data_IF_321847340499
#
_entry.id   IF_321847340499
#
_cell.length_a   1.000
_cell.length_b   1.000
_cell.length_c   1.000
_cell.angle_alpha   90.00
_cell.angle_beta   90.00
_cell.angle_gamma   90.00
#
_symmetry.space_group_name_H-M   'P 1'
#
loop_
_entity.id
_entity.type
_entity.pdbx_description
1 polymer ?
#
# COMPACT_ATOMS: atom_id res chain seq x y z
N UNK A 1 -24.32 -9.83 -24.15
CA UNK A 1 -24.93 -8.98 -23.05
C UNK A 1 -23.87 -7.52 -23.26
N UNK A 2 -25.34 -6.75 -22.69
CA UNK A 2 -24.59 -5.23 -23.02
C UNK A 2 -24.24 -4.39 -21.64
N UNK A 3 -23.23 -4.59 -21.66
CA UNK A 3 -22.82 -3.78 -20.40
C UNK A 3 -23.04 -2.54 -19.93
N UNK A 4 -22.88 -1.79 -21.14
CA UNK A 4 -23.92 -0.26 -20.81
C UNK A 4 -25.23 -0.19 -20.51
N UNK A 5 -25.70 -1.24 -20.81
CA UNK A 5 -27.52 -1.55 -20.37
C UNK A 5 -27.52 -1.51 -18.87
N UNK A 6 -26.54 -2.29 -18.18
CA UNK A 6 -26.38 -3.06 -16.90
C UNK A 6 -25.92 -1.60 -15.93
N UNK A 7 -25.10 -0.78 -16.97
CA UNK A 7 -24.58 0.27 -16.01
C UNK A 7 -25.56 1.65 -15.98
N UNK A 8 -26.25 1.31 -17.10
CA UNK A 8 -27.75 2.88 -16.68
C UNK A 8 -28.36 2.22 -16.10
N UNK A 9 -28.56 1.37 -15.19
CA UNK A 9 -29.59 0.77 -14.51
C UNK A 9 -28.70 1.62 -12.78
N UNK A 10 -27.92 2.27 -12.80
CA UNK A 10 -27.30 2.67 -11.41
C UNK A 10 -27.78 4.69 -11.78
N UNK A 11 -28.60 4.53 -10.53
CA UNK A 11 -29.30 5.61 -10.62
C UNK A 11 -28.06 7.18 -9.62
N UNK A 12 -28.41 8.38 -9.84
CA UNK A 12 -28.39 8.94 -8.68
C UNK A 12 -28.28 8.40 -7.07
N UNK A 13 -28.24 8.40 -6.37
CA UNK A 13 -28.20 8.41 -4.49
C UNK A 13 -28.13 9.48 -3.94
N UNK A 14 -29.07 9.66 -3.10
CA UNK A 14 -29.58 10.70 -1.85
C UNK A 14 -29.18 10.20 -0.62
N UNK A 15 -29.11 10.60 0.34
CA UNK A 15 -28.94 10.24 1.94
C UNK A 15 -30.02 9.43 2.61
N UNK A 16 -31.43 9.47 1.68
CA UNK A 16 -32.03 8.55 2.16
C UNK A 16 -32.77 7.05 1.63
N UNK A 17 -31.66 6.71 0.95
CA UNK A 17 -31.60 5.72 -0.29
C UNK A 17 -30.00 4.66 0.02
N UNK A 18 -29.67 5.20 0.96
CA UNK A 18 -28.42 4.13 1.60
C UNK A 18 -28.96 4.40 2.86
N UNK A 19 -28.32 3.06 3.52
CA UNK A 19 -27.92 3.00 4.91
C UNK A 19 -26.83 3.56 5.19
N UNK A 20 -26.64 3.87 6.91
CA UNK A 20 -25.36 4.61 7.45
C UNK A 20 -24.21 4.03 7.59
N UNK A 21 -23.59 3.98 6.65
CA UNK A 21 -22.43 3.02 6.56
C UNK A 21 -21.19 4.38 7.38
N UNK A 22 -21.22 5.34 7.32
CA UNK A 22 -20.40 6.69 7.74
C UNK A 22 -21.02 7.64 8.40
N UNK A 23 -20.21 8.68 8.97
CA UNK A 23 -20.57 9.93 9.91
C UNK A 23 -21.35 11.25 8.35
N UNK A 24 -22.48 11.58 8.84
CA UNK A 24 -23.51 12.14 7.92
C UNK A 24 -22.66 13.44 6.46
N UNK A 25 -21.56 13.68 7.31
CA UNK A 25 -20.86 14.62 6.67
C UNK A 25 -20.01 13.62 5.34
N UNK A 26 -19.72 12.19 6.00
CA UNK A 26 -19.30 11.72 4.77
C UNK A 26 -19.45 11.12 4.06
N UNK A 27 -21.03 10.20 4.46
CA UNK A 27 -21.92 9.43 3.56
C UNK A 27 -22.34 10.72 3.04
N UNK A 28 -22.69 12.19 2.94
CA UNK A 28 -22.53 13.20 1.61
C UNK A 28 -21.34 12.80 0.78
N UNK A 29 -20.51 13.08 1.27
CA UNK A 29 -18.98 13.37 0.28
C UNK A 29 -19.07 11.99 -0.63
N UNK A 30 -19.52 10.91 0.06
CA UNK A 30 -19.54 10.09 -0.75
C UNK A 30 -20.17 9.78 -1.82
N UNK A 31 -21.34 10.28 -1.58
CA UNK A 31 -22.72 10.51 -2.66
C UNK A 31 -22.14 11.13 -3.53
N UNK A 32 -22.00 12.64 -3.39
CA UNK A 32 -21.85 13.43 -4.33
C UNK A 32 -20.55 12.82 -5.23
N UNK A 33 -19.56 11.98 -4.88
CA UNK A 33 -18.55 11.60 -5.20
C UNK A 33 -19.18 10.64 -6.15
N UNK A 34 -19.70 9.40 -5.58
CA UNK A 34 -20.65 8.45 -6.97
C UNK A 34 -21.37 8.93 -7.83
N UNK A 35 -22.58 10.36 -7.47
CA UNK A 35 -23.02 10.87 -8.50
C UNK A 35 -22.21 11.32 -9.68
N UNK A 36 -21.12 12.07 -9.23
CA UNK A 36 -20.40 12.57 -10.51
C UNK A 36 -19.52 11.70 -11.23
N UNK A 37 -19.25 10.09 -10.59
CA UNK A 37 -18.52 9.18 -11.55
C UNK A 37 -19.68 8.66 -12.33
N UNK A 38 -21.21 8.60 -11.96
CA UNK A 38 -22.27 8.49 -13.14
C UNK A 38 -22.16 9.63 -13.74
N UNK A 39 -22.47 10.98 -13.98
CA UNK A 39 -22.57 11.58 -14.53
C UNK A 39 -21.18 11.47 -15.81
N UNK A 40 -19.78 11.27 -15.05
CA UNK A 40 -18.95 10.86 -16.12
C UNK A 40 -18.83 9.67 -16.88
N UNK A 41 -19.47 9.06 -16.63
CA UNK A 41 -20.04 7.48 -17.36
C UNK A 41 -20.66 7.72 -18.96
N UNK A 42 -21.50 8.85 -18.27
CA UNK A 42 -22.29 9.14 -19.77
C UNK A 42 -21.81 10.27 -20.57
N UNK A 43 -20.71 11.08 -19.90
CA UNK A 43 -19.93 11.73 -20.40
C UNK A 43 -19.04 11.03 -20.96
N UNK A 44 -18.52 9.95 -21.57
CA UNK A 44 -17.37 8.95 -22.30
C UNK A 44 -16.30 9.21 -21.32
N UNK A 45 -16.25 9.54 -19.97
CA UNK A 45 -15.23 9.86 -19.46
C UNK A 45 -14.90 8.57 -18.48
N UNK A 46 -14.76 7.38 -18.71
CA UNK A 46 -15.05 6.42 -17.99
C UNK A 46 -13.57 5.79 -17.04
N UNK A 47 -12.31 6.50 -17.29
CA UNK A 47 -11.41 6.26 -16.32
C UNK A 47 -11.56 7.22 -15.27
N UNK A 48 -11.92 8.56 -15.50
CA UNK A 48 -12.26 8.92 -14.43
C UNK A 48 -13.34 8.72 -13.48
N UNK A 49 -14.31 7.91 -14.16
CA UNK A 49 -15.32 7.59 -13.09
C UNK A 49 -14.78 6.25 -12.27
N UNK A 50 -13.43 5.39 -13.21
CA UNK A 50 -13.08 4.64 -12.56
C UNK A 50 -11.90 4.53 -11.85
N UNK A 51 -11.44 5.43 -11.43
CA UNK A 51 -10.67 6.02 -10.23
C UNK A 51 -11.80 6.11 -9.36
N UNK A 52 -12.39 7.18 -9.63
CA UNK A 52 -13.73 7.48 -8.26
C UNK A 52 -14.31 6.34 -7.51
N UNK A 53 -14.69 5.71 -8.44
CA UNK A 53 -15.58 4.33 -7.97
C UNK A 53 -14.56 3.14 -7.12
N UNK A 54 -13.25 3.32 -7.72
CA UNK A 54 -12.19 2.39 -6.70
C UNK A 54 -11.84 2.96 -6.04
N UNK A 55 -11.71 4.21 -5.58
CA UNK A 55 -11.67 4.82 -4.01
C UNK A 55 -12.67 4.54 -3.46
N UNK A 56 -14.20 4.98 -3.80
CA UNK A 56 -15.52 4.99 -3.22
C UNK A 56 -15.27 3.22 -2.30
N UNK A 57 -14.79 2.68 -3.47
CA UNK A 57 -15.03 1.36 -3.08
C UNK A 57 -14.11 0.85 -1.74
N UNK A 58 -13.35 1.19 -1.85
CA UNK A 58 -11.66 1.21 -1.00
C UNK A 58 -12.25 1.48 0.59
N UNK A 59 -12.46 2.89 0.52
CA UNK A 59 -12.76 3.60 1.52
C UNK A 59 -14.16 3.92 2.05
N UNK A 60 -14.99 3.05 1.63
CA UNK A 60 -16.17 2.54 2.30
C UNK A 60 -17.05 1.47 1.83
N UNK A 61 -16.33 0.53 2.48
CA UNK A 61 -16.77 -1.42 1.70
C UNK A 61 -17.91 -1.16 2.06
N UNK A 62 -18.72 -1.13 3.18
CA UNK A 62 -20.01 -0.84 3.45
C UNK A 62 -21.05 -0.02 2.39
N UNK A 63 -20.55 0.42 1.76
CA UNK A 63 -21.06 1.26 0.51
C UNK A 63 -21.11 0.55 -0.87
N UNK A 64 -21.63 -0.79 -1.13
CA UNK A 64 -21.54 -1.78 -1.72
C UNK A 64 -21.59 -1.66 -3.48
N UNK A 65 -22.60 -0.70 -3.74
CA UNK A 65 -23.12 -0.03 -5.00
C UNK A 65 -21.99 0.57 -5.76
N UNK A 66 -21.57 1.26 -5.44
CA UNK A 66 -19.83 1.73 -6.32
C UNK A 66 -19.26 0.87 -6.57
N UNK A 67 -18.91 -0.49 -5.96
CA UNK A 67 -18.20 -1.47 -5.51
C UNK A 67 -18.64 -2.31 -7.07
N UNK A 68 -19.80 -2.71 -7.01
CA UNK A 68 -20.59 -3.22 -7.98
C UNK A 68 -20.68 -2.77 -9.44
N UNK A 69 -21.05 -1.23 -9.55
CA UNK A 69 -20.71 -0.21 -10.90
C UNK A 69 -19.24 -1.09 -11.06
N UNK A 70 -17.96 -0.64 -10.26
CA UNK A 70 -16.83 -0.29 -10.74
C UNK A 70 -16.68 -1.73 -11.11
N UNK A 71 -16.86 -3.26 -10.82
CA UNK A 71 -16.47 -4.52 -11.52
C UNK A 71 -17.44 -4.04 -12.63
N UNK A 72 -18.39 -3.63 -13.31
CA UNK A 72 -19.72 -3.84 -14.69
C UNK A 72 -18.67 -2.81 -15.61
N UNK A 73 -18.28 -2.09 -15.25
CA UNK A 73 -17.20 -0.89 -15.71
C UNK A 73 -16.05 -1.83 -16.42
N UNK A 74 -14.70 -2.72 -15.39
CA UNK A 74 -13.88 -2.58 -15.91
C UNK A 74 -14.45 -4.00 -16.91
N UNK A 75 -15.59 -4.71 -16.52
CA UNK A 75 -16.25 -5.98 -17.38
C UNK A 75 -16.13 -4.98 -18.66
N UNK A 76 -16.86 -3.85 -18.92
CA UNK A 76 -17.16 -3.06 -20.59
C UNK A 76 -15.38 -2.77 -20.79
N UNK A 77 -14.62 -2.81 -19.93
CA UNK A 77 -13.59 -2.29 -20.66
C UNK A 77 -12.47 -3.34 -21.13
N UNK A 78 -13.44 -4.85 -21.27
CA UNK A 78 -12.62 -6.26 -21.54
C UNK A 78 -11.49 -6.57 -20.31
N UNK A 79 -11.44 -6.15 -19.25
CA UNK A 79 -10.98 -6.18 -17.93
C UNK A 79 -11.31 -6.99 -17.19
N UNK A 80 -11.65 -8.40 -17.87
CA UNK A 80 -12.70 -9.53 -17.51
C UNK A 80 -12.01 -10.07 -15.87
N UNK A 81 -10.85 -10.50 -15.79
CA UNK A 81 -10.64 -11.18 -14.60
C UNK A 81 -10.43 -10.10 -13.55
N UNK A 82 -10.10 -8.49 -13.44
CA UNK A 82 -10.11 -7.33 -12.38
C UNK A 82 -11.96 -7.30 -11.87
N UNK A 83 -12.68 -7.34 -13.20
CA UNK A 83 -13.92 -7.26 -13.09
C UNK A 83 -14.56 -8.38 -12.32
N UNK A 84 -14.05 -9.91 -12.18
CA UNK A 84 -14.60 -11.02 -11.43
C UNK A 84 -14.17 -10.85 -9.81
N UNK A 85 -13.20 -10.72 -9.83
CA UNK A 85 -12.62 -10.62 -8.77
C UNK A 85 -13.18 -9.12 -7.64
N UNK A 86 -13.50 -8.07 -8.40
CA UNK A 86 -14.25 -6.89 -7.94
C UNK A 86 -15.60 -7.41 -7.36
N UNK A 87 -16.10 -7.91 -8.21
CA UNK A 87 -17.61 -8.47 -8.21
C UNK A 87 -17.59 -9.48 -7.07
N UNK A 88 -17.04 -10.39 -7.45
CA UNK A 88 -17.17 -11.56 -6.18
C UNK A 88 -16.47 -10.61 -4.58
N UNK A 89 -15.83 -10.10 -4.33
CA UNK A 89 -15.36 -9.39 -3.42
C UNK A 89 -16.61 -8.38 -2.99
N UNK A 90 -17.37 -7.94 -4.00
CA UNK A 90 -18.57 -6.89 -3.74
C UNK A 90 -19.82 -7.81 -3.08
N UNK A 91 -19.87 -9.23 -3.50
CA UNK A 91 -20.63 -10.27 -3.61
C UNK A 91 -20.94 -10.73 -1.32
N UNK A 92 -19.29 -10.45 -1.23
CA UNK A 92 -18.80 -11.23 0.27
C UNK A 92 -19.33 -10.15 1.19
N UNK A 93 -19.44 -8.69 0.57
CA UNK A 93 -19.33 -7.54 1.63
C UNK A 93 -21.00 -7.69 1.82
N UNK A 94 -21.53 -8.58 1.24
CA UNK A 94 -23.32 -8.20 1.42
C UNK A 94 -24.06 -7.02 0.59
N UNK A 95 -24.46 -7.21 -0.72
CA UNK A 95 -25.75 -6.55 -1.29
C UNK A 95 -27.12 -6.91 -0.73
N UNK A 96 -27.60 -6.05 -1.24
CA UNK A 96 -28.85 -6.03 -1.31
C UNK A 96 -29.52 -7.17 -2.29
N UNK A 97 -31.05 -7.92 -2.35
CA UNK A 97 -31.07 -8.78 -3.19
C UNK A 97 -31.36 -8.42 -4.82
N UNK A 98 -31.54 -7.33 -4.95
CA UNK A 98 -31.79 -6.96 -6.64
C UNK A 98 -30.41 -6.48 -6.72
N UNK A 99 -29.39 -6.03 -6.28
CA UNK A 99 -27.93 -6.14 -6.84
C UNK A 99 -27.30 -7.63 -6.74
N UNK A 100 -27.33 -8.34 -6.07
CA UNK A 100 -27.03 -9.54 -5.77
C UNK A 100 -27.20 -10.45 -7.00
N UNK A 101 -28.36 -10.29 -7.02
CA UNK A 101 -28.73 -10.92 -8.69
C UNK A 101 -28.33 -10.54 -10.23
N UNK A 102 -28.04 -9.11 -10.30
CA UNK A 102 -26.96 -8.31 -11.53
C UNK A 102 -25.52 -8.78 -11.12
N UNK A 103 -25.25 -8.92 -9.83
CA UNK A 103 -23.93 -9.31 -9.46
C UNK A 103 -23.71 -10.83 -10.32
N UNK A 104 -24.40 -11.80 -9.67
CA UNK A 104 -24.19 -13.24 -10.00
C UNK A 104 -24.52 -13.38 -12.15
N UNK A 105 -25.63 -12.99 -12.23
CA UNK A 105 -25.75 -13.07 -13.99
C UNK A 105 -24.88 -12.15 -14.52
N UNK A 106 -24.07 -11.14 -13.88
CA UNK A 106 -22.38 -10.36 -14.47
C UNK A 106 -21.50 -11.58 -14.15
N UNK A 107 -21.43 -12.62 -13.07
CA UNK A 107 -20.17 -13.40 -12.89
C UNK A 107 -20.49 -14.65 -13.91
N UNK A 108 -21.73 -14.87 -14.36
CA UNK A 108 -22.05 -16.20 -14.96
C UNK A 108 -21.62 -16.27 -16.33
N UNK A 109 -21.68 -15.01 -16.68
CA UNK A 109 -21.13 -13.84 -18.11
C UNK A 109 -19.56 -14.23 -18.08
N UNK A 110 -19.30 -13.65 -17.21
CA UNK A 110 -17.82 -13.29 -17.00
C UNK A 110 -16.84 -14.55 -17.58
N UNK A 111 -17.57 -15.89 -16.85
CA UNK A 111 -17.25 -17.46 -16.53
C UNK A 111 -17.86 -18.00 -18.13
N UNK A 112 -17.97 -17.55 -18.95
CA UNK A 112 -18.96 -18.35 -20.08
C UNK A 112 -17.88 -17.76 -21.44
N UNK A 113 -17.65 -16.11 -20.89
CA UNK A 113 -16.73 -15.44 -21.93
C UNK A 113 -14.61 -16.13 -21.48
N UNK A 114 -14.76 -16.78 -20.66
CA UNK A 114 -13.35 -17.68 -20.05
C UNK A 114 -13.43 -18.90 -20.58
N UNK A 115 -14.49 -19.75 -20.50
CA UNK A 115 -14.24 -20.89 -20.91
C UNK A 115 -14.32 -21.26 -22.66
N UNK A 116 -14.49 -20.50 -23.44
CA UNK A 116 -14.61 -20.19 -24.91
C UNK A 116 -13.02 -20.02 -25.10
N UNK A 117 -12.43 -19.35 -24.13
CA UNK A 117 -10.98 -18.89 -24.53
C UNK A 117 -10.33 -20.46 -24.16
N UNK A 118 -10.49 -21.21 -23.30
CA UNK A 118 -9.62 -22.22 -23.35
C UNK A 118 -9.81 -23.68 -23.79
N UNK A 119 -10.87 -23.63 -24.65
CA UNK A 119 -11.20 -24.58 -25.59
C UNK A 119 -10.61 -24.37 -26.95
N UNK A 120 -9.87 -23.24 -27.12
CA UNK A 120 -9.00 -23.15 -28.77
C UNK A 120 -7.53 -23.41 -28.55
N UNK A 121 -7.01 -23.44 -27.19
CA UNK A 121 -5.44 -23.61 -26.64
C UNK A 121 -5.16 -25.37 -27.10
N UNK A 122 -5.49 -26.42 -28.27
CA UNK A 122 -4.44 -27.13 -28.61
C UNK A 122 -4.35 -26.97 -30.00
N UNK A 123 -3.27 -27.23 -30.45
CA UNK A 123 -2.42 -27.63 -32.03
C UNK A 123 -2.02 -26.25 -32.96
N UNK A 124 -1.18 -26.21 -32.80
CA UNK A 124 -0.36 -26.12 -34.09
C UNK A 124 0.02 -24.63 -34.71
N UNK A 125 1.18 -23.89 -34.62
CA UNK A 125 1.67 -23.45 -35.51
C UNK A 125 2.27 -23.98 -36.88
N UNK A 126 3.07 -23.88 -37.73
CA UNK A 126 2.91 -22.35 -38.48
C UNK A 126 2.13 -21.75 -39.87
N UNK A 127 2.22 -20.69 -40.00
CA UNK A 127 1.88 -20.54 -41.41
C UNK A 127 1.20 -18.88 -41.65
N UNK A 128 2.60 -17.48 -42.56
CA UNK A 128 2.04 -17.10 -42.97
C UNK A 128 0.10 -16.77 -44.03
N UNK A 129 0.14 -15.70 -43.60
CA UNK A 129 -0.13 -14.79 -44.90
C UNK A 129 -0.52 -13.59 -44.79
N UNK A 130 -0.23 -12.34 -45.47
CA UNK A 130 -0.37 -10.83 -46.04
C UNK A 130 -2.05 -10.77 -45.53
N UNK A 131 -1.99 -9.32 -45.43
CA UNK A 131 -2.80 -8.43 -46.25
C UNK A 131 -3.96 -7.58 -45.77
N UNK A 132 -3.46 -6.25 -45.65
CA UNK A 132 -4.79 -5.64 -46.05
C UNK A 132 -4.76 -4.21 -45.00
N UNK A 133 -4.05 -3.18 -44.73
CA UNK A 133 -4.25 -1.95 -45.72
C UNK A 133 -5.50 -0.96 -44.46
N UNK A 134 -4.99 -0.30 -44.01
CA UNK A 134 -4.91 1.56 -44.55
C UNK A 134 -6.55 1.93 -44.56
N UNK A 135 -6.53 3.58 -43.67
CA UNK A 135 -5.60 4.20 -43.62
C UNK A 135 -6.48 5.71 -42.59
N UNK A 136 -6.19 6.48 -42.12
CA UNK A 136 -6.46 7.28 -40.87
C UNK A 136 -7.25 8.54 -41.71
N UNK A 137 -7.71 8.94 -40.23
CA UNK A 137 -8.63 10.27 -40.41
C UNK A 137 -7.88 11.46 -39.62
N UNK A 138 -7.38 12.70 -39.86
CA UNK A 138 -7.18 13.83 -39.81
C UNK A 138 -8.15 14.64 -39.44
N UNK A 139 -7.87 15.26 -38.12
CA UNK A 139 -8.85 17.09 -38.23
C UNK A 139 -10.03 17.24 -38.31
N UNK A 140 -10.45 17.87 -37.16
CA UNK A 140 -11.78 19.06 -37.16
C UNK A 140 -11.77 19.68 -35.75
N UNK A 141 -11.01 21.03 -35.86
CA UNK A 141 -11.24 21.86 -34.90
C UNK A 141 -12.89 22.58 -35.27
N UNK A 142 -13.08 22.66 -34.03
CA UNK A 142 -14.36 23.94 -34.04
C UNK A 142 -14.48 24.61 -32.38
N UNK A 143 -14.74 25.84 -32.63
CA UNK A 143 -14.38 26.98 -31.40
C UNK A 143 -15.68 27.07 -31.23
N UNK A 144 -15.89 26.81 -30.09
CA UNK A 144 -17.48 27.85 -29.36
C UNK A 144 -17.23 28.40 -28.58
N UNK A 145 -17.42 29.82 -28.24
CA UNK A 145 -17.21 30.95 -27.61
C UNK A 145 -19.25 30.74 -27.35
N UNK A 146 -18.92 30.69 -25.64
CA UNK A 146 -20.48 31.66 -24.84
C UNK A 146 -20.23 31.78 -24.04
N UNK A 147 -20.53 32.87 -23.59
CA UNK A 147 -20.41 34.34 -23.05
C UNK A 147 -21.00 34.42 -21.87
N UNK A 148 -20.22 34.13 -20.35
CA UNK A 148 -21.06 34.84 -19.45
C UNK A 148 -20.30 35.59 -18.47
N UNK A 149 -20.75 36.72 -18.09
CA UNK A 149 -20.03 37.59 -17.09
C UNK A 149 -20.05 37.40 -16.05
N UNK A 150 -19.57 37.47 -14.85
CA UNK A 150 -19.48 38.10 -13.71
C UNK A 150 -18.37 38.53 -12.96
N UNK A 151 -17.58 40.09 -13.09
CA UNK A 151 -16.73 40.72 -12.75
C UNK A 151 -16.99 40.16 -11.03
N UNK A 152 -16.12 39.52 -10.49
CA UNK A 152 -15.50 39.18 -8.77
C UNK A 152 -14.35 39.68 -9.04
N UNK A 153 -13.70 40.60 -8.39
CA UNK A 153 -12.67 40.75 -7.45
C UNK A 153 -12.07 39.71 -7.45
N UNK A 154 -11.15 38.45 -8.71
CA UNK A 154 -10.13 37.53 -8.25
C UNK A 154 -9.08 38.72 -7.38
N UNK A 155 -8.57 38.08 -6.16
CA UNK A 155 -7.33 38.27 -5.72
C UNK A 155 -6.33 37.42 -6.40
N UNK A 156 -5.46 37.79 -7.54
CA UNK A 156 -4.54 37.22 -8.36
C UNK A 156 -3.74 36.21 -6.86
N UNK A 157 -4.17 34.64 -7.49
CA UNK A 157 -3.20 34.23 -6.45
C UNK A 157 -2.09 34.22 -6.11
N UNK A 158 -1.06 34.51 -5.10
CA UNK A 158 0.27 34.98 -4.83
C UNK A 158 1.37 33.81 -5.44
N UNK A 159 2.00 34.53 -5.38
CA UNK A 159 3.62 33.69 -6.26
C UNK A 159 3.86 32.22 -5.88
N UNK A 160 3.19 32.57 -4.29
CA UNK A 160 3.12 31.34 -3.73
C UNK A 160 2.48 29.88 -3.81
N UNK A 161 1.11 30.71 -4.03
CA UNK A 161 -0.30 29.93 -4.39
C UNK A 161 -0.47 29.43 -5.40
N UNK A 162 0.36 30.17 -6.81
CA UNK A 162 0.37 30.00 -8.07
C UNK A 162 1.75 28.64 -8.52
N UNK A 163 3.02 28.81 -7.16
CA UNK A 163 3.54 27.78 -7.18
C UNK A 163 3.17 26.32 -6.42
N UNK A 164 2.16 26.86 -5.77
CA UNK A 164 1.68 25.50 -5.17
C UNK A 164 0.67 24.52 -5.95
N UNK A 165 -0.21 25.52 -6.91
CA UNK A 165 -1.44 25.12 -7.60
C UNK A 165 -0.54 24.52 -8.94
N UNK A 166 0.27 25.11 -9.76
CA UNK A 166 1.81 24.70 -10.53
C UNK A 166 1.65 23.17 -9.99
N UNK A 167 2.72 23.27 -8.43
CA UNK A 167 2.95 22.22 -7.98
C UNK A 167 2.13 20.58 -7.74
N UNK A 168 0.28 21.12 -7.63
CA UNK A 168 -0.27 20.43 -7.56
C UNK A 168 -0.64 19.76 -9.32
N UNK A 169 -0.63 20.83 -10.01
CA UNK A 169 -0.64 20.35 -11.48
C UNK A 169 -0.22 19.60 -12.20
N UNK A 170 1.43 19.76 -12.01
CA UNK A 170 2.44 18.81 -12.54
C UNK A 170 2.28 17.47 -11.70
N UNK A 171 1.33 17.41 -10.54
CA UNK A 171 1.26 16.30 -10.06
C UNK A 171 -0.70 15.48 -10.03
N UNK A 172 -1.19 15.37 -11.67
CA UNK A 172 -2.01 14.53 -11.87
C UNK A 172 -1.92 12.94 -10.98
N UNK A 173 -2.88 12.91 -10.12
CA UNK A 173 -2.62 12.01 -8.78
C UNK A 173 -2.12 10.49 -9.40
N UNK A 174 -2.55 10.32 -10.55
CA UNK A 174 -1.96 8.77 -11.07
C UNK A 174 -0.41 8.41 -10.82
N UNK A 175 0.42 9.90 -10.21
CA UNK A 175 2.12 8.97 -9.95
C UNK A 175 1.73 9.00 -8.59
N UNK A 176 1.05 8.15 -7.87
CA UNK A 176 1.40 7.50 -6.74
C UNK A 176 2.28 6.32 -6.54
N UNK A 177 3.58 6.54 -6.63
CA UNK A 177 4.51 5.29 -6.21
C UNK A 177 3.85 4.14 -5.40
N UNK A 178 3.04 3.11 -5.54
CA UNK A 178 2.67 2.10 -4.54
C UNK A 178 3.91 1.64 -4.60
N UNK A 179 4.44 1.25 -3.93
CA UNK A 179 5.53 0.44 -3.04
C UNK A 179 5.09 -0.56 -2.40
N UNK A 180 4.64 -2.05 -3.25
CA UNK A 180 4.30 -3.03 -2.82
C UNK A 180 5.26 -3.64 -2.10
N UNK A 181 5.27 -3.64 -0.37
CA UNK A 181 6.21 -4.09 0.08
C UNK A 181 5.87 -5.55 0.03
N UNK A 182 6.44 -6.73 -0.70
CA UNK A 182 6.60 -7.90 -0.69
C UNK A 182 7.09 -8.34 1.21
N UNK A 183 6.45 -8.47 2.09
CA UNK A 183 6.70 -8.79 3.49
C UNK A 183 7.86 -9.69 3.21
N UNK A 184 8.96 -9.76 4.30
CA UNK A 184 9.80 -10.54 4.37
C UNK A 184 10.04 -12.00 4.65
N UNK A 185 10.15 -13.25 4.62
CA UNK A 185 9.75 -14.27 5.54
C UNK A 185 9.78 -14.28 7.07
N UNK A 186 10.87 -13.21 7.03
CA UNK A 186 11.41 -13.45 8.63
C UNK A 186 9.97 -12.06 9.46
N UNK A 187 9.61 -11.41 8.67
CA UNK A 187 8.16 -10.73 9.31
C UNK A 187 6.93 -11.76 9.27
N UNK A 188 6.70 -12.51 9.06
CA UNK A 188 6.16 -13.52 8.79
C UNK A 188 6.39 -14.57 9.78
N UNK A 189 7.44 -14.39 9.93
CA UNK A 189 7.90 -15.58 11.42
C UNK A 189 7.56 -14.95 12.65
N UNK A 190 7.79 -13.71 12.34
CA UNK A 190 7.76 -12.66 13.88
C UNK A 190 6.22 -12.75 14.13
N UNK A 191 4.89 -12.77 13.18
CA UNK A 191 3.74 -13.04 13.00
C UNK A 191 3.00 -14.10 13.74
N UNK A 192 3.29 -15.20 12.41
CA UNK A 192 2.88 -16.61 12.75
C UNK A 192 3.33 -17.17 13.95
N UNK A 193 4.41 -17.25 14.56
CA UNK A 193 4.78 -17.65 15.86
C UNK A 193 4.00 -17.46 17.00
N UNK A 194 3.78 -16.41 17.40
CA UNK A 194 3.01 -16.11 18.35
C UNK A 194 1.39 -16.66 18.21
N UNK A 195 0.85 -16.66 16.75
CA UNK A 195 -0.46 -17.24 16.99
C UNK A 195 -0.15 -18.75 16.33
N UNK A 196 0.84 -19.28 16.02
CA UNK A 196 1.19 -20.87 16.12
C UNK A 196 1.04 -21.40 17.98
N UNK A 197 1.89 -20.69 18.60
CA UNK A 197 1.63 -20.36 19.94
C UNK A 197 0.50 -20.75 20.77
N UNK A 198 -0.15 -19.53 20.14
CA UNK A 198 -1.85 -19.35 21.17
C UNK A 198 -2.61 -20.58 20.29
N UNK A 199 -3.22 -20.63 19.46
CA UNK A 199 -3.50 -21.84 18.92
C UNK A 199 -3.19 -23.59 19.89
N UNK A 200 -1.57 -23.61 19.40
CA UNK A 200 -1.59 -24.92 20.37
C UNK A 200 -1.67 -25.04 22.17
N UNK A 201 -1.98 -23.88 22.72
CA UNK A 201 -2.24 -23.55 23.90
C UNK A 201 -3.67 -23.85 24.16
N UNK A 202 -4.61 -23.81 23.22
CA UNK A 202 -6.03 -23.37 23.19
C UNK A 202 -6.58 -25.12 22.89
N UNK A 203 -5.49 -25.58 21.99
CA UNK A 203 -5.84 -27.38 21.44
C UNK A 203 -5.51 -27.76 22.49
N UNK A 204 -4.26 -27.36 23.44
CA UNK A 204 -3.96 -28.69 25.01
C UNK A 204 -5.23 -28.00 25.59
N UNK A 205 -6.08 -27.33 25.84
CA UNK A 205 -6.76 -26.82 27.15
C UNK A 205 -7.75 -27.47 26.38
N UNK A 206 -8.24 -27.26 25.17
CA UNK A 206 -9.39 -27.96 25.01
C UNK A 206 -9.01 -30.12 25.00
N UNK A 207 -8.13 -30.46 24.50
CA UNK A 207 -7.68 -31.79 24.99
C UNK A 207 -8.03 -32.17 26.18
N UNK A 208 -7.11 -31.43 27.40
CA UNK A 208 -7.67 -31.65 28.89
C UNK A 208 -9.17 -31.04 29.13
N UNK A 209 -10.19 -30.67 28.50
CA UNK A 209 -11.64 -30.84 29.09
C UNK A 209 -11.80 -31.94 28.50
N UNK A 210 -11.53 -32.54 27.34
CA UNK A 210 -12.89 -33.66 26.71
C UNK A 210 -12.03 -34.50 27.65
N UNK A 211 -10.64 -34.84 27.92
CA UNK A 211 -10.26 -36.03 28.67
C UNK A 211 -10.94 -36.03 30.45
N UNK A 212 -11.21 -34.77 30.79
CA UNK A 212 -10.93 -34.43 32.50
C UNK A 212 -12.92 -34.91 32.40
N UNK A 213 -13.33 -34.27 31.25
CA UNK A 213 -15.23 -34.73 31.52
C UNK A 213 -15.64 -36.34 31.20
N UNK A 214 -14.50 -36.62 30.04
CA UNK A 214 -14.79 -38.30 30.00
C UNK A 214 -14.16 -39.19 31.30
N UNK A 215 -13.27 -39.08 31.68
CA UNK A 215 -13.03 -39.74 33.16
C UNK A 215 -13.93 -39.52 34.38
N UNK A 216 -14.39 -38.06 34.29
CA UNK A 216 -15.58 -37.76 35.38
C UNK A 216 -16.88 -38.88 35.12
N UNK A 217 -17.05 -39.15 33.97
CA UNK A 217 -18.42 -39.67 33.21
C UNK A 217 -18.30 -41.28 33.91
N UNK A 218 -16.96 -41.79 33.98
CA UNK A 218 -16.98 -42.83 33.75
C UNK A 218 -16.92 -43.23 35.70
N UNK A 219 -16.55 -42.47 36.47
CA UNK A 219 -16.63 -42.26 37.55
C UNK A 219 -18.20 -42.14 38.16
N UNK A 220 -18.85 -41.47 37.46
CA UNK A 220 -20.00 -41.47 37.78
C UNK A 220 -20.81 -42.27 37.78
N UNK A 221 -20.27 -43.39 36.61
CA UNK A 221 -21.12 -44.34 35.93
C UNK A 221 -20.97 -45.62 37.22
N UNK A 222 -19.34 -45.31 38.12
CA UNK A 222 -19.50 -46.38 38.91
C UNK A 222 -20.11 -46.22 39.82
N UNK A 223 -20.10 -45.19 40.27
CA UNK A 223 -20.53 -44.85 41.75
C UNK A 223 -22.44 -45.08 41.45
N UNK A 224 -23.01 -44.69 40.35
CA UNK A 224 -24.72 -44.91 40.05
C UNK A 224 -24.87 -46.64 39.76
N UNK A 225 -23.65 -47.58 39.58
CA UNK A 225 -23.89 -48.70 39.37
C UNK A 225 -23.49 -49.47 41.39
N UNK A 226 -22.81 -48.71 41.53
CA UNK A 226 -22.64 -49.10 43.57
C UNK A 226 -23.70 -48.80 44.39
N UNK A 227 -24.48 -47.73 43.85
CA UNK A 227 -25.85 -47.34 44.59
C UNK A 227 -26.82 -47.90 44.40
N UNK A 228 -27.09 -48.92 43.03
CA UNK A 228 -28.16 -49.42 42.60
C UNK A 228 -27.89 -50.91 42.98
N UNK A 229 -26.88 -51.51 42.84
CA UNK A 229 -26.39 -52.79 44.15
C UNK A 229 -26.52 -52.88 45.41
N UNK A 230 -26.40 -52.08 45.93
CA UNK A 230 -26.80 -51.49 47.24
C UNK A 230 -28.23 -51.53 47.64
N UNK A 231 -28.75 -50.90 46.90
CA UNK A 231 -30.28 -50.64 47.30
C UNK A 231 -31.10 -51.79 46.82
N UNK A 232 -30.53 -52.61 45.40
CA UNK A 232 -31.13 -53.84 45.22
C UNK A 232 -30.86 -54.72 46.55
N UNK A 233 -29.60 -54.93 46.94
CA UNK A 233 -29.36 -55.64 48.51
C UNK A 233 -29.96 -55.60 49.01
N UNK A 234 -30.35 -54.11 49.89
CA UNK A 234 -30.81 -53.92 50.71
C UNK A 234 -33.04 -54.31 50.45
N UNK A 235 -33.39 -53.92 49.02
CA UNK A 235 -34.80 -54.70 49.15
C UNK A 235 -34.50 -55.89 49.86
N UNK A 236 -33.56 -56.83 48.82
CA UNK A 236 -33.88 -58.40 48.99
C UNK A 236 -33.32 -58.83 50.40
N UNK A 237 -32.23 -58.18 51.28
CA UNK A 237 -32.76 -58.63 52.87
C UNK A 237 -34.18 -57.92 53.56
N UNK A 238 -34.51 -57.01 52.93
CA UNK A 238 -35.57 -56.25 54.02
C UNK A 238 -36.67 -57.39 53.41
N UNK A 239 -36.82 -58.10 52.30
CA UNK A 239 -37.99 -59.15 51.89
C UNK A 239 -38.06 -59.93 52.69
N UNK A 240 -36.82 -60.65 53.04
CA UNK A 240 -36.49 -61.57 53.90
C UNK A 240 -36.41 -61.31 55.40
N UNK A 241 -36.34 -60.13 55.95
CA UNK A 241 -36.00 -59.89 57.46
C UNK A 241 -37.54 -60.01 58.21
N UNK A 242 -38.58 -60.96 57.55
CA UNK A 242 -39.56 -60.89 57.87
C UNK A 242 -39.54 -63.11 58.71
N UNK A 243 -38.66 -62.98 58.19
CA UNK A 243 -38.07 -64.68 58.27
C UNK A 243 -37.21 -65.29 59.02
N UNK A 244 -36.44 -64.22 58.91
CA UNK A 244 -34.86 -64.38 59.93
C UNK A 244 -34.50 -63.37 60.95
N UNK A 245 -34.83 -62.98 62.27
CA UNK A 245 -34.45 -62.19 63.39
C UNK A 245 -32.85 -61.64 63.03
N UNK A 246 -31.95 -62.54 62.66
CA UNK A 246 -30.74 -61.71 62.72
C UNK A 246 -30.68 -61.09 61.63
N UNK A 247 -31.30 -61.11 60.33
CA UNK A 247 -31.11 -60.12 58.91
C UNK A 247 -31.90 -58.64 59.31
N UNK A 248 -33.03 -58.68 60.49
CA UNK A 248 -33.76 -57.61 61.16
C UNK A 248 -32.80 -56.67 61.93
N UNK A 249 -31.81 -57.53 62.70
CA UNK A 249 -31.36 -56.38 63.73
C UNK A 249 -29.99 -56.01 62.76
N UNK A 250 -29.87 -56.80 61.65
CA UNK A 250 -28.63 -56.46 60.96
C UNK A 250 -29.07 -55.11 59.94
N UNK A 251 -30.00 -55.23 59.63
CA UNK A 251 -31.10 -53.83 58.72
C UNK A 251 -31.28 -52.84 59.92
N UNK A 252 -31.54 -52.93 60.98
CA UNK A 252 -31.50 -51.69 61.99
C UNK A 252 -30.54 -50.99 62.27
N UNK A 253 -29.44 -52.17 62.00
CA UNK A 253 -27.91 -51.66 62.56
C UNK A 253 -27.46 -50.93 61.50
N UNK A 254 -27.33 -51.24 60.29
CA UNK A 254 -27.11 -50.33 58.74
C UNK A 254 -27.84 -48.91 59.08
N UNK A 255 -29.01 -48.89 58.78
CA UNK A 255 -30.19 -47.66 59.30
C UNK A 255 -29.63 -47.00 60.47
N UNK A 256 -29.62 -46.98 61.30
CA UNK A 256 -28.88 -46.34 62.47
C UNK A 256 -27.36 -46.05 62.50
N UNK A 257 -26.41 -46.85 61.72
CA UNK A 257 -25.20 -46.07 61.14
C UNK A 257 -25.02 -45.18 59.93
N UNK A 258 -25.92 -45.77 58.82
CA UNK A 258 -25.45 -44.95 57.61
C UNK A 258 -27.08 -44.36 56.82
N UNK A 259 -28.33 -44.39 57.57
CA UNK A 259 -29.56 -43.53 57.06
C UNK A 259 -29.20 -42.15 57.22
N UNK A 260 -28.68 -41.11 56.63
CA UNK A 260 -28.36 -40.13 57.07
C UNK A 260 -29.75 -39.33 56.57
N UNK A 261 -30.55 -38.09 57.39
CA UNK A 261 -31.96 -37.59 56.85
C UNK A 261 -31.42 -36.31 55.84
N UNK A 262 -32.40 -36.65 54.72
CA UNK A 262 -32.18 -35.85 53.61
C UNK A 262 -33.35 -34.65 54.03
N UNK A 263 -32.96 -33.64 53.58
CA UNK A 263 -33.35 -32.31 53.05
C UNK A 263 -34.14 -31.59 54.49
N UNK A 264 -33.65 -30.50 54.95
CA UNK A 264 -33.66 -29.36 55.61
C UNK A 264 -32.44 -27.97 55.27
N UNK A 265 -32.74 -27.04 55.17
CA UNK A 265 -31.93 -25.64 55.06
C UNK A 265 -30.74 -25.42 54.18
N UNK A 266 -31.04 -24.70 53.40
CA UNK A 266 -30.89 -22.83 53.20
C UNK A 266 -29.69 -22.13 54.42
N UNK A 267 -29.35 -21.08 53.23
CA UNK A 267 -28.51 -19.87 54.20
C UNK A 267 -26.81 -20.54 53.14
N UNK A 268 -26.24 -19.61 52.80
CA UNK A 268 -26.27 -18.37 52.56
C UNK A 268 -24.83 -18.21 51.30
N UNK A 269 -25.15 -16.96 50.85
CA UNK A 269 -23.92 -15.94 50.43
C UNK A 269 -23.16 -14.94 51.37
N UNK A 270 -22.18 -15.08 51.05
CA UNK A 270 -21.60 -13.43 51.32
C UNK A 270 -20.53 -13.27 50.42
N UNK A 271 -20.59 -12.05 49.30
CA UNK A 271 -20.23 -10.83 49.73
C UNK A 271 -19.36 -9.61 50.93
N UNK A 272 -18.43 -9.28 50.13
CA UNK A 272 -17.78 -7.64 50.39
C UNK A 272 -16.08 -8.33 50.66
N UNK A 273 -15.85 -7.35 49.57
CA UNK A 273 -14.44 -6.20 49.25
C UNK A 273 -13.34 -6.76 50.34
N UNK A 274 -12.56 -5.62 50.25
CA UNK A 274 -11.26 -5.71 49.88
C UNK A 274 -10.13 -4.97 51.31
N UNK A 275 -8.54 -4.70 50.91
CA UNK A 275 -7.81 -3.71 51.29
C UNK A 275 -6.85 -3.75 50.35
N UNK A 276 -6.53 -2.21 49.76
CA UNK A 276 -5.92 -1.06 50.26
C UNK A 276 -4.46 -1.13 50.72
N UNK A 277 -3.65 -0.31 49.09
CA UNK A 277 -2.57 0.15 49.54
C UNK A 277 -1.96 1.22 50.98
N UNK A 278 -0.67 1.42 50.72
CA UNK A 278 -0.07 2.23 50.46
C UNK A 278 1.83 2.21 49.98
N UNK A 279 2.01 2.76 48.80
CA UNK A 279 2.35 4.42 48.76
C UNK A 279 3.81 4.58 49.54
N UNK A 280 5.02 4.76 49.45
CA UNK A 280 6.04 5.74 49.65
C UNK A 280 6.75 5.69 48.67
N UNK A 281 7.48 6.95 47.50
CA UNK A 281 7.93 7.77 47.98
C UNK A 281 9.40 7.28 48.05
N UNK A 282 10.37 8.31 47.40
CA UNK A 282 10.65 9.19 46.66
C UNK A 282 12.35 9.46 46.18
N UNK A 283 12.85 10.57 45.74
CA UNK A 283 14.33 10.57 45.67
C UNK A 283 14.94 11.23 44.33
N UNK A 284 15.18 12.22 44.78
CA UNK A 284 15.57 13.78 43.73
C UNK A 284 17.01 13.92 43.73
N UNK A 285 17.15 14.04 42.69
CA UNK A 285 18.20 15.02 41.73
C UNK A 285 19.58 15.02 42.13
N UNK A 286 20.09 16.70 41.42
CA UNK A 286 20.95 16.29 40.58
C UNK A 286 22.66 17.12 40.54
N UNK A 287 23.17 17.69 40.05
CA UNK A 287 23.44 17.77 38.52
C UNK A 287 25.06 17.73 38.04
N UNK A 288 25.32 18.17 36.90
CA UNK A 288 26.98 18.76 36.58
C UNK A 288 26.84 18.46 34.88
N UNK A 289 27.19 19.31 33.97
CA UNK A 289 28.21 20.61 33.86
C UNK A 289 28.55 21.32 32.78
N UNK A 290 28.51 22.20 32.34
CA UNK A 290 28.87 22.81 30.97
C UNK A 290 30.36 22.31 30.08
N UNK A 291 30.27 22.21 28.50
CA UNK A 291 31.24 23.41 27.66
C UNK A 291 31.03 23.73 26.86
N UNK A 292 31.23 24.75 26.48
CA UNK A 292 31.63 25.88 25.06
C UNK A 292 33.09 25.35 24.95
N UNK A 293 33.34 25.74 23.29
CA UNK A 293 34.37 26.35 22.71
C UNK A 293 34.07 25.90 21.44
N UNK A 294 33.88 26.91 20.08
CA UNK A 294 34.79 28.38 20.09
C UNK A 294 35.41 27.80 18.74
N UNK A 295 35.80 28.41 17.69
CA UNK A 295 36.57 28.92 16.56
C UNK A 295 37.54 28.03 16.14
N UNK A 296 38.07 27.57 14.69
CA UNK A 296 38.70 29.07 14.00
C UNK A 296 39.20 28.46 12.29
N UNK A 297 38.64 29.41 11.94
CA UNK A 297 39.14 29.34 10.29
C UNK A 297 40.22 30.23 10.45
N UNK A 298 41.38 30.12 9.45
CA UNK A 298 41.67 31.24 8.64
C UNK A 298 41.84 30.72 6.87
N UNK A 299 41.56 31.86 5.83
CA UNK A 299 41.75 31.22 4.65
C UNK A 299 43.03 31.81 4.53
N UNK A 300 43.38 31.57 3.30
CA UNK A 300 44.98 31.56 2.80
C UNK A 300 44.84 31.89 1.59
N UNK A 301 44.45 33.07 0.97
CA UNK A 301 44.65 33.90 -0.48
C UNK A 301 46.41 34.18 -0.60
N UNK A 302 46.90 33.24 -1.93
CA UNK A 302 47.83 33.96 -3.01
C UNK A 302 48.30 33.12 -3.92
N UNK A 303 47.95 33.71 -5.05
CA UNK A 303 49.23 33.60 -6.62
C UNK A 303 49.05 32.59 -7.73
N UNK A 304 48.56 32.84 -8.35
CA UNK A 304 48.88 32.15 -9.62
C UNK A 304 50.21 32.83 -10.25
N UNK A 305 50.97 31.81 -10.97
CA UNK A 305 51.78 32.33 -11.98
C UNK A 305 51.24 31.89 -13.44
N UNK A 306 51.26 32.83 -14.78
CA UNK A 306 50.95 32.16 -15.72
C UNK A 306 52.31 31.75 -16.75
N UNK A 307 52.31 31.15 -17.53
CA UNK A 307 52.38 30.66 -19.01
C UNK A 307 53.47 29.99 -19.81
N UNK A 308 52.70 29.24 -20.49
CA UNK A 308 53.03 28.94 -21.90
C UNK A 308 52.41 27.21 -22.48
N UNK A 309 52.29 27.60 -23.99
CA UNK A 309 50.86 26.96 -24.34
C UNK A 309 50.62 25.42 -24.51
N UNK A 310 50.00 24.65 -23.46
CA UNK A 310 49.21 23.63 -23.30
C UNK A 310 48.10 24.57 -24.19
N UNK A 311 46.84 23.70 -25.19
CA UNK A 311 45.46 24.00 -24.96
C UNK A 311 45.20 24.35 -23.61
N UNK A 312 44.58 25.30 -23.21
CA UNK A 312 44.20 25.75 -21.80
C UNK A 312 42.90 24.20 -21.43
N UNK A 313 43.55 23.83 -20.24
CA UNK A 313 42.41 22.25 -19.99
C UNK A 313 41.35 22.70 -20.04
N UNK A 314 40.84 23.81 -19.58
CA UNK A 314 39.46 23.96 -19.82
C UNK A 314 38.59 24.61 -21.26
N UNK A 315 39.62 25.04 -21.98
CA UNK A 315 39.29 24.36 -23.70
C UNK A 315 38.95 23.36 -24.38
N UNK A 316 39.70 22.49 -23.73
CA UNK A 316 39.86 21.06 -24.39
C UNK A 316 38.35 20.53 -23.91
N UNK A 317 38.47 20.60 -22.27
CA UNK A 317 36.85 20.38 -21.89
C UNK A 317 35.51 21.32 -22.12
N UNK A 318 35.92 22.39 -22.77
CA UNK A 318 34.47 23.21 -23.39
C UNK A 318 33.93 22.56 -24.73
N UNK A 319 35.23 22.20 -25.61
CA UNK A 319 35.41 21.66 -26.66
C UNK A 319 34.49 20.27 -26.54
N UNK A 320 34.89 19.68 -25.58
CA UNK A 320 34.23 17.64 -25.06
C UNK A 320 32.51 18.34 -24.66
N UNK A 321 32.87 19.27 -24.09
CA UNK A 321 31.21 19.25 -23.30
C UNK A 321 30.43 19.82 -24.11
N UNK A 322 30.91 20.43 -25.55
CA UNK A 322 30.00 21.17 -26.74
C UNK A 322 29.73 20.40 -27.69
N UNK A 323 30.51 19.19 -27.82
CA UNK A 323 30.51 17.94 -28.42
C UNK A 323 29.26 17.07 -28.27
N UNK A 324 29.00 17.01 -26.48
CA UNK A 324 28.57 15.63 -25.81
C UNK A 324 26.93 16.46 -25.86
N UNK A 325 26.69 18.27 -25.72
CA UNK A 325 25.78 18.66 -26.37
C UNK A 325 25.05 18.60 -27.26
N UNK A 326 25.96 18.62 -28.46
CA UNK A 326 25.60 18.70 -29.65
C UNK A 326 24.72 17.25 -29.91
N UNK A 327 25.55 15.95 -29.31
CA UNK A 327 25.16 14.87 -29.40
C UNK A 327 24.01 14.95 -28.42
N UNK A 328 23.82 14.87 -27.96
CA UNK A 328 21.96 14.78 -26.80
C UNK A 328 21.24 15.78 -27.21
N UNK A 329 21.63 17.09 -28.32
CA UNK A 329 20.51 17.13 -28.83
C UNK A 329 20.09 16.37 -29.99
N UNK A 330 20.79 16.10 -30.46
CA UNK A 330 20.28 15.21 -31.58
C UNK A 330 19.76 13.65 -31.09
N UNK A 331 20.28 13.34 -29.97
CA UNK A 331 19.55 12.11 -29.41
C UNK A 331 17.79 12.43 -28.75
N UNK A 332 17.86 13.60 -28.13
CA UNK A 332 16.79 13.44 -27.41
C UNK A 332 15.26 13.75 -28.00
N UNK A 333 14.76 13.38 -29.51
CA UNK A 333 14.06 13.41 -30.21
C UNK A 333 13.61 11.46 -30.30
N UNK A 334 14.54 10.79 -29.99
CA UNK A 334 14.74 9.46 -30.71
C UNK A 334 14.92 8.75 -28.98
N UNK A 335 16.22 9.05 -28.16
CA UNK A 335 16.47 8.25 -27.58
C UNK A 335 16.63 9.39 -26.28
N UNK A 336 16.24 9.47 -25.27
CA UNK A 336 15.66 10.33 -24.20
C UNK A 336 17.12 9.62 -23.26
N UNK A 337 17.50 8.66 -23.00
CA UNK A 337 18.33 7.72 -22.12
C UNK A 337 19.49 8.29 -22.47
N UNK A 338 20.15 8.26 -23.32
CA UNK A 338 21.69 8.58 -24.23
C UNK A 338 21.58 10.09 -24.51
N UNK A 339 20.09 11.17 -24.65
CA UNK A 339 20.86 12.40 -24.10
C UNK A 339 21.00 12.43 -22.97
N UNK A 340 20.30 12.09 -21.78
CA UNK A 340 20.19 12.23 -20.49
C UNK A 340 21.19 12.17 -20.20
N UNK A 341 21.99 10.81 -20.46
CA UNK A 341 23.47 10.71 -19.73
C UNK A 341 24.47 11.78 -20.39
N UNK A 342 24.59 11.79 -21.59
CA UNK A 342 24.94 12.73 -22.18
C UNK A 342 25.13 14.36 -21.81
N UNK A 343 24.31 14.65 -21.41
CA UNK A 343 24.28 16.11 -20.74
C UNK A 343 24.16 15.87 -19.06
N UNK A 344 24.35 14.96 -18.43
CA UNK A 344 24.93 15.09 -17.18
C UNK A 344 26.42 15.09 -17.32
N UNK A 345 27.01 14.21 -18.39
CA UNK A 345 28.39 14.17 -18.63
C UNK A 345 29.01 15.54 -18.91
N UNK A 346 27.98 16.01 -19.48
CA UNK A 346 28.72 17.67 -20.32
C UNK A 346 27.93 18.62 -19.09
N UNK A 347 27.39 18.29 -18.40
CA UNK A 347 27.27 19.82 -17.06
C UNK A 347 28.25 19.08 -15.80
N UNK A 348 29.04 18.31 -15.61
CA UNK A 348 30.24 17.76 -14.90
C UNK A 348 31.48 18.27 -16.06
N UNK A 349 31.55 18.37 -16.74
CA UNK A 349 33.14 18.65 -17.89
C UNK A 349 32.73 20.39 -17.12
N UNK A 350 31.68 20.88 -17.16
CA UNK A 350 31.49 22.39 -17.49
C UNK A 350 31.38 23.48 -15.70
N UNK A 351 31.13 22.15 -14.81
CA UNK A 351 31.10 22.65 -13.39
C UNK A 351 32.56 22.35 -13.11
N UNK A 352 33.74 22.11 -13.70
CA UNK A 352 34.93 22.17 -13.53
C UNK A 352 35.73 23.16 -14.05
N UNK A 353 35.11 23.93 -15.25
CA UNK A 353 35.68 25.15 -15.58
C UNK A 353 35.25 26.80 -15.34
N UNK A 354 35.99 27.70 -15.68
CA UNK A 354 35.88 29.00 -15.08
C UNK A 354 34.65 29.47 -16.32
N UNK A 355 33.22 30.37 -15.81
CA UNK A 355 32.23 30.20 -16.60
C UNK A 355 32.86 31.37 -18.09
N UNK A 356 33.54 31.95 -17.85
CA UNK A 356 34.62 32.43 -18.67
C UNK A 356 34.88 32.35 -19.87
N UNK A 357 35.44 30.71 -19.84
CA UNK A 357 36.07 30.58 -20.46
C UNK A 357 35.11 30.01 -22.32
N UNK A 358 36.28 30.24 -23.08
CA UNK A 358 36.07 30.36 -24.46
C UNK A 358 37.06 29.53 -25.28
N UNK A 359 36.08 28.54 -25.97
CA UNK A 359 37.22 27.74 -27.19
C UNK A 359 37.01 28.12 -28.67
N UNK A 360 37.78 28.06 -29.58
CA UNK A 360 37.33 27.74 -30.66
C UNK A 360 36.65 27.36 -31.56
N UNK A 361 35.63 27.55 -32.43
CA UNK A 361 34.94 27.18 -33.12
C UNK A 361 33.58 26.58 -32.13
N UNK A 362 33.07 27.12 -30.44
CA UNK A 362 31.98 26.94 -29.49
C UNK A 362 31.62 28.23 -29.78
N UNK A 363 30.14 28.25 -29.98
CA UNK A 363 29.95 29.26 -29.81
C UNK A 363 29.60 30.30 -29.11
N UNK A 364 29.37 29.51 -27.91
CA UNK A 364 29.03 30.22 -26.17
C UNK A 364 30.35 30.49 -25.48
N UNK A 365 30.43 30.86 -24.44
CA UNK A 365 30.96 30.41 -23.27
C UNK A 365 30.77 29.40 -22.62
N UNK A 366 31.73 28.74 -21.33
CA UNK A 366 31.25 27.48 -20.76
C UNK A 366 30.02 28.23 -19.75
N UNK A 367 29.49 28.92 -19.64
CA UNK A 367 28.65 29.78 -18.66
C UNK A 367 27.17 29.90 -19.84
N UNK A 368 27.43 30.14 -20.84
CA UNK A 368 26.32 29.38 -21.75
C UNK A 368 26.01 28.80 -22.61
N UNK A 369 27.10 27.99 -22.47
CA UNK A 369 26.79 26.32 -22.99
C UNK A 369 26.52 25.38 -21.70
N UNK A 370 26.69 25.73 -20.22
CA UNK A 370 25.57 25.43 -19.19
C UNK A 370 24.79 25.70 -19.17
N UNK A 371 24.20 27.13 -19.42
CA UNK A 371 22.87 27.33 -19.65
C UNK A 371 21.83 26.77 -20.51
N UNK A 372 22.90 26.29 -21.35
CA UNK A 372 21.97 25.51 -22.95
C UNK A 372 21.45 24.05 -22.57
N UNK A 373 22.79 23.43 -21.73
CA UNK A 373 22.42 22.24 -21.12
C UNK A 373 21.29 21.89 -20.02
N UNK A 374 21.44 23.11 -19.48
CA UNK A 374 20.48 22.68 -17.94
C UNK A 374 18.99 23.50 -18.54
N UNK A 375 18.66 23.94 -19.71
CA UNK A 375 17.90 24.11 -20.51
C UNK A 375 17.19 23.24 -21.32
N UNK A 376 18.13 21.96 -21.92
CA UNK A 376 18.00 20.89 -22.15
C UNK A 376 17.42 19.82 -20.84
N UNK A 377 18.39 19.97 -20.36
CA UNK A 377 17.68 19.05 -19.10
C UNK A 377 16.33 19.24 -18.65
N UNK A 378 15.99 20.30 -18.48
CA UNK A 378 14.63 20.67 -17.87
C UNK A 378 13.73 19.97 -18.67
N UNK A 379 14.07 20.23 -20.26
CA UNK A 379 12.90 19.99 -20.90
C UNK A 379 12.86 18.17 -21.06
N UNK A 380 13.44 17.71 -21.18
CA UNK A 380 13.64 16.12 -21.38
C UNK A 380 13.63 15.36 -19.67
N UNK A 381 13.87 16.37 -18.55
CA UNK A 381 14.05 15.65 -17.35
C UNK A 381 13.13 14.42 -16.74
N UNK A 382 11.91 14.88 -17.08
CA UNK A 382 10.76 14.04 -16.56
C UNK A 382 10.89 12.69 -17.50
N UNK A 383 10.85 12.83 -18.73
CA UNK A 383 10.57 11.68 -19.54
C UNK A 383 12.15 10.58 -19.12
N UNK A 384 13.37 11.38 -19.49
CA UNK A 384 14.45 10.39 -19.68
C UNK A 384 14.58 10.00 -17.71
N UNK A 385 14.17 10.51 -16.79
CA UNK A 385 14.45 9.90 -15.45
C UNK A 385 13.06 8.57 -15.30
N UNK A 386 11.93 9.04 -16.25
CA UNK A 386 11.27 7.90 -15.58
C UNK A 386 11.56 6.30 -16.57
N UNK A 387 12.53 6.86 -17.84
CA UNK A 387 12.92 5.97 -19.08
C UNK A 387 13.68 4.87 -17.78
N UNK A 388 14.88 5.92 -17.47
CA UNK A 388 16.31 5.30 -16.72
C UNK A 388 15.24 4.26 -15.02
N UNK A 389 14.22 4.98 -14.71
CA UNK A 389 13.67 4.38 -13.58
C UNK A 389 13.01 2.67 -14.03
N UNK A 390 12.64 2.90 -15.01
CA UNK A 390 12.10 1.76 -15.71
C UNK A 390 13.03 0.77 -16.41
N UNK A 391 13.99 0.91 -16.50
CA UNK A 391 15.44 0.27 -16.50
C UNK A 391 16.01 -0.34 -15.62
N UNK A 392 16.05 0.46 -14.42
CA UNK A 392 16.68 0.08 -13.16
C UNK A 392 15.72 -0.38 -12.78
N UNK A 393 14.30 -0.47 -12.58
CA UNK A 393 12.98 -1.39 -11.92
C UNK A 393 13.90 -2.92 -12.32
N UNK A 394 13.51 -3.23 -13.72
CA UNK A 394 13.93 -4.23 -14.30
C UNK A 394 15.18 -4.94 -13.47
N UNK A 395 15.91 -4.66 -13.61
CA UNK A 395 17.68 -5.14 -12.85
C UNK A 395 16.80 -4.95 -10.89
N UNK A 396 16.55 -4.17 -10.37
CA UNK A 396 15.98 -4.06 -9.34
C UNK A 396 15.36 -5.40 -8.95
N UNK A 397 14.44 -5.82 -9.31
CA UNK A 397 13.32 -6.81 -9.34
C UNK A 397 14.52 -8.44 -9.58
N UNK A 398 15.09 -8.10 -10.58
CA UNK A 398 16.53 -9.25 -10.77
C UNK A 398 17.61 -9.10 -9.61
N UNK A 399 17.09 -8.26 -8.41
CA UNK A 399 18.20 -8.62 -7.43
C UNK A 399 19.43 -7.84 -7.77
N UNK A 400 19.69 -7.18 -8.77
CA UNK A 400 21.22 -6.73 -9.06
C UNK A 400 21.41 -5.10 -9.05
N UNK A 401 21.14 -5.01 -7.23
CA UNK A 401 20.86 -3.99 -7.04
C UNK A 401 22.55 -2.72 -7.09
N UNK A 402 23.02 -3.08 -7.53
CA UNK A 402 24.14 -2.11 -8.19
C UNK A 402 24.38 -1.50 -9.37
N UNK A 403 23.81 -2.37 -10.25
CA UNK A 403 23.23 -2.14 -11.81
C UNK A 403 22.18 -1.31 -11.65
N UNK A 404 21.12 -1.51 -10.85
CA UNK A 404 19.99 -0.84 -10.86
C UNK A 404 20.38 0.40 -9.85
N UNK A 405 20.92 0.53 -9.21
CA UNK A 405 21.48 1.79 -8.57
C UNK A 405 22.41 3.06 -9.51
N UNK A 406 22.77 2.62 -10.46
CA UNK A 406 23.25 3.41 -11.35
C UNK A 406 22.03 4.50 -12.72
N UNK A 407 21.22 3.31 -12.92
CA UNK A 407 19.99 4.00 -13.17
C UNK A 407 18.81 4.78 -12.55
N UNK A 408 18.94 4.28 -11.34
CA UNK A 408 18.23 5.43 -10.32
C UNK A 408 18.80 6.69 -10.12
N UNK A 409 20.42 6.69 -10.10
CA UNK A 409 21.40 8.11 -9.98
C UNK A 409 21.06 8.57 -11.00
N UNK A 410 21.05 7.79 -12.47
CA UNK A 410 21.04 9.02 -13.17
C UNK A 410 19.69 9.86 -13.28
N UNK A 411 18.45 8.46 -13.13
CA UNK A 411 17.31 9.65 -13.01
C UNK A 411 17.24 10.69 -11.82
N UNK A 412 18.05 10.34 -11.38
CA UNK A 412 17.92 11.48 -9.85
C UNK A 412 18.88 12.43 -10.26
N UNK A 413 19.87 12.22 -10.77
CA UNK A 413 20.40 13.80 -11.07
C UNK A 413 19.89 14.56 -12.25
N UNK A 414 18.84 13.95 -12.82
CA UNK A 414 18.36 14.53 -13.93
C UNK A 414 16.93 15.09 -13.28
N UNK A 415 16.40 14.60 -12.71
CA UNK A 415 15.07 14.87 -11.89
C UNK A 415 14.67 13.99 -10.21
N UNK A 416 15.43 14.82 -9.50
CA UNK A 416 15.13 14.42 -8.23
C UNK A 416 13.36 14.10 -7.45
N UNK A 417 12.54 14.78 -8.27
CA UNK A 417 11.52 14.66 -7.99
C UNK A 417 10.39 13.83 -8.82
N UNK A 418 11.12 13.59 -9.72
CA UNK A 418 10.44 12.34 -10.64
C UNK A 418 9.51 11.14 -9.77
N UNK A 419 8.04 10.68 -10.61
CA UNK A 419 7.76 9.77 -10.15
C UNK A 419 7.16 10.22 -8.58
N UNK A 420 6.90 11.23 -7.97
CA UNK A 420 6.23 11.69 -6.89
C UNK A 420 7.61 11.33 -5.40
N UNK A 421 8.74 11.52 -6.18
CA UNK A 421 9.96 11.03 -5.00
C UNK A 421 10.08 9.39 -5.29
N UNK A 422 9.93 8.68 -6.23
CA UNK A 422 9.70 7.08 -6.27
C UNK A 422 11.59 7.10 -6.67
N UNK A 423 11.90 7.75 -7.36
CA UNK A 423 13.57 7.52 -8.06
C UNK A 423 14.45 7.48 -6.95
N UNK A 424 14.21 9.03 -6.51
CA UNK A 424 15.05 8.82 -4.58
C UNK A 424 14.97 7.55 -4.15
N UNK A 425 13.84 7.40 -3.41
CA UNK A 425 13.44 6.34 -2.83
C UNK A 425 13.67 4.91 -3.50
N UNK A 426 14.03 4.42 -4.59
CA UNK A 426 14.79 3.56 -5.01
C UNK A 426 16.15 3.75 -5.02
N UNK A 427 16.75 4.83 -5.31
CA UNK A 427 18.30 4.85 -5.11
C UNK A 427 18.43 4.61 -3.64
N UNK A 428 17.95 4.65 -2.35
CA UNK A 428 18.02 4.63 -1.45
C UNK A 428 17.66 3.16 -0.96
N UNK A 429 17.18 2.57 -1.29
CA UNK A 429 16.60 1.35 -1.65
C UNK A 429 17.65 0.48 -2.34
N UNK A 430 18.23 0.83 -3.27
CA UNK A 430 19.55 0.07 -3.50
C UNK A 430 20.59 -0.13 -2.57
N UNK A 431 20.80 1.24 -2.59
CA UNK A 431 22.17 1.14 -1.35
C UNK A 431 21.72 0.48 0.25
N UNK A 432 20.27 0.64 0.31
CA UNK A 432 20.49 -0.22 1.77
C UNK A 432 20.22 -2.20 1.42
N UNK A 433 19.86 -2.34 0.57
CA UNK A 433 19.92 -3.56 0.02
C UNK A 433 21.30 -3.99 -0.40
N UNK A 434 22.16 -3.21 -0.50
CA UNK A 434 23.61 -3.38 -0.62
C UNK A 434 24.29 -3.42 0.54
N UNK A 435 24.07 -3.22 2.09
CA UNK A 435 24.57 -2.66 2.87
C UNK A 435 24.94 -1.25 3.26
N UNK A 436 25.22 -0.36 2.53
CA UNK A 436 25.49 1.03 2.68
C UNK A 436 24.62 1.72 3.49
N UNK A 437 24.20 1.87 4.33
CA UNK A 437 23.18 2.86 5.01
C UNK A 437 23.27 4.05 5.46
N UNK A 438 24.83 3.92 4.71
CA UNK A 438 25.22 5.88 5.36
C UNK A 438 24.84 6.27 3.42
N UNK A 439 24.93 5.92 2.76
CA UNK A 439 24.82 6.17 1.46
C UNK A 439 23.06 6.45 1.05
N UNK A 440 22.47 5.18 1.92
CA UNK A 440 20.87 5.45 1.92
C UNK A 440 20.47 6.48 2.79
N UNK A 441 20.53 6.87 3.76
CA UNK A 441 19.87 7.64 4.79
C UNK A 441 19.86 8.48 3.56
N UNK A 442 20.32 9.86 3.01
CA UNK A 442 19.72 11.04 2.72
C UNK A 442 18.85 10.95 1.15
N UNK A 443 18.86 9.67 0.89
CA UNK A 443 18.05 9.89 -0.39
C UNK A 443 16.27 9.66 0.22
N UNK A 444 16.39 9.00 1.69
CA UNK A 444 14.99 8.66 2.58
C UNK A 444 14.78 10.06 2.97
N UNK A 445 15.71 10.96 3.33
CA UNK A 445 15.61 11.97 4.13
C UNK A 445 14.81 13.11 3.08
N UNK A 446 15.51 13.07 1.38
CA UNK A 446 15.07 13.48 0.54
C UNK A 446 13.29 13.46 0.85
N UNK A 447 12.98 12.20 0.30
CA UNK A 447 11.91 11.91 0.36
C UNK A 447 10.88 12.08 0.98
N UNK A 448 11.63 11.93 2.48
CA UNK A 448 10.27 12.45 3.47
C UNK A 448 10.32 14.37 3.78
N UNK A 449 10.88 14.90 3.60
CA UNK A 449 11.20 16.55 3.30
C UNK A 449 10.36 16.80 2.22
N UNK A 450 10.27 16.32 0.95
CA UNK A 450 9.98 16.17 -0.37
C UNK A 450 8.07 16.16 -0.63
N UNK A 451 8.17 15.06 -0.14
CA UNK A 451 6.74 14.22 0.08
C UNK A 451 5.95 14.02 1.38
N UNK A 452 6.35 15.01 1.99
CA UNK A 452 5.33 14.12 3.65
C UNK A 452 4.18 13.86 3.81
N UNK A 453 3.50 14.23 2.63
CA UNK A 453 1.92 13.79 3.26
C UNK A 453 1.53 12.49 2.00
N UNK A 454 2.79 12.25 1.48
CA UNK A 454 2.80 10.62 0.41
C UNK A 454 2.97 9.45 1.45
N UNK A 455 2.02 8.06 1.08
CA UNK A 455 2.30 7.00 1.39
C UNK A 455 3.88 6.49 1.48
N UNK A 456 4.69 7.04 0.16
CA UNK A 456 6.61 6.61 0.22
C UNK A 456 7.44 7.66 1.14
N UNK A 457 6.89 8.81 1.92
CA UNK A 457 7.60 9.14 2.94
C UNK A 457 7.11 8.44 4.48
N UNK A 458 5.87 7.32 4.06
CA UNK A 458 5.71 6.74 5.44
C UNK A 458 6.93 5.44 5.11
N UNK A 459 6.91 5.24 3.85
CA UNK A 459 7.61 3.85 3.51
C UNK A 459 9.50 4.19 3.71
N UNK A 460 9.73 5.53 3.17
CA UNK A 460 11.29 6.09 3.54
C UNK A 460 11.04 6.33 5.13
N UNK A 461 10.32 6.76 6.22
CA UNK A 461 10.72 6.65 7.29
C UNK A 461 10.85 4.89 7.91
N UNK A 462 10.17 4.08 7.87
CA UNK A 462 9.90 2.79 8.00
C UNK A 462 11.46 2.05 7.51
N UNK A 463 12.33 2.80 6.43
CA UNK A 463 13.47 2.41 6.20
C UNK A 463 14.76 2.69 6.90
N UNK A 464 14.82 3.94 6.98
CA UNK A 464 15.51 4.66 7.96
C UNK A 464 15.66 4.57 9.43
N UNK A 465 14.26 3.64 10.10
CA UNK A 465 13.79 3.11 10.93
C UNK A 465 15.20 1.13 11.15
N UNK A 466 14.74 1.34 10.44
CA UNK A 466 15.21 -0.75 10.34
C UNK A 466 16.71 -0.53 9.97
N UNK A 467 17.42 0.52 9.17
CA UNK A 467 18.65 1.08 9.49
C UNK A 467 19.05 1.84 10.89
N UNK A 468 18.51 1.89 11.83
CA UNK A 468 18.59 2.54 12.89
C UNK A 468 18.48 3.70 13.07
N UNK A 469 18.02 4.59 12.35
CA UNK A 469 18.21 6.25 12.43
C UNK A 469 16.82 6.78 13.01
#
# INVERSE_FOLDING_TARGET
MDWHKLIRHFKPLTNADVSSFASAGEVSRALNTYNRALTQLDGHNADIALIALRKLAASYPDFTQPGLLYGLVLASMGRTEQARQQILKTIDTGLTPDWQEMAEHALAKLNDSSQVLSEGSDGGSPGAVEGQSAAPRMGAMAPVLEKTGRRSKMRMASAREREDVVRQGEYAQDEETHVQMRRTPIEYLRVALPVAAGLLVVGLLVFFAVGFISKSNETRRMQEEATSRLDWLLSQLASRADQDEAIERLLADYEKNFATEDTTASFLSPTTEPPATPAESAGEAPPETSRQTESTTPAATATIPTTAPTQPIGQQALLEADELYRQAVAAAGEDVLSAGNLLLEARDLLAEIPGETAAPGVQADAAGLSRQVETLIKKIAKDAAEANRKLGMDLFNNKAYAEALDYFLTGYALYPRAYGGGVAYYCGLCCQMMGDFAAAKPYYEFVISQYPDRDIAGYARNRLNQMGY
#
